data_IF_493775352362
#
_entry.id   IF_493775352362
#
_cell.length_a   1.000
_cell.length_b   1.000
_cell.length_c   1.000
_cell.angle_alpha   90.00
_cell.angle_beta   90.00
_cell.angle_gamma   90.00
#
_symmetry.space_group_name_H-M   'P 1'
#
loop_
_entity.id
_entity.type
_entity.pdbx_description
1 polymer ?
#
# COMPACT_ATOMS: atom_id res chain seq x y z
N UNK A 1 -5.16 9.44 0.99
CA UNK A 1 -5.16 7.77 0.02
C UNK A 1 -5.37 6.46 1.06
N UNK A 2 -6.26 6.06 0.60
CA UNK A 2 -7.13 4.99 1.32
C UNK A 2 -7.19 3.88 0.67
N UNK A 3 -7.31 2.49 1.30
CA UNK A 3 -7.26 1.02 0.92
C UNK A 3 -8.79 0.80 0.91
N UNK A 4 -9.43 -0.17 -0.25
CA UNK A 4 -10.45 -0.20 -0.49
C UNK A 4 -11.01 -0.53 1.02
N UNK A 5 -12.35 -0.82 1.52
CA UNK A 5 -12.29 -1.69 2.42
C UNK A 5 -12.74 -2.86 2.23
N UNK A 6 -13.17 -3.56 1.42
CA UNK A 6 -13.42 -4.60 1.37
C UNK A 6 -12.07 -5.87 0.74
N UNK A 7 -11.06 -5.14 0.54
CA UNK A 7 -9.38 -5.43 0.53
C UNK A 7 -9.03 -6.39 1.94
N UNK A 8 -8.32 -7.38 1.86
CA UNK A 8 -8.01 -7.76 2.75
C UNK A 8 -6.53 -8.12 2.61
N UNK A 9 -5.84 -7.71 3.80
CA UNK A 9 -4.54 -7.91 3.90
C UNK A 9 -3.99 -9.06 4.94
N UNK A 10 -3.46 -10.36 4.85
CA UNK A 10 -2.62 -11.00 5.43
C UNK A 10 -1.56 -10.80 5.98
N UNK A 11 -1.21 -10.87 7.37
CA UNK A 11 -0.24 -11.04 7.36
C UNK A 11 1.05 -11.76 7.14
N UNK A 12 0.37 -13.02 6.59
CA UNK A 12 1.53 -14.08 5.66
C UNK A 12 2.13 -13.38 4.51
N UNK A 13 1.19 -12.17 3.94
CA UNK A 13 1.91 -11.39 2.82
C UNK A 13 1.15 -11.29 1.71
N UNK A 14 -0.62 -12.09 1.78
CA UNK A 14 -1.73 -11.96 1.17
C UNK A 14 -2.46 -10.90 0.95
N UNK A 15 -2.80 -10.53 -0.30
CA UNK A 15 -3.42 -8.58 -0.93
C UNK A 15 -5.15 -9.91 -1.28
N UNK A 16 -6.15 -9.83 -0.89
CA UNK A 16 -7.27 -10.65 -1.34
C UNK A 16 -8.19 -8.98 -1.70
N UNK A 17 -8.78 -9.26 -3.08
CA UNK A 17 -9.71 -8.86 -3.64
C UNK A 17 -10.94 -9.80 -3.33
N UNK A 18 -11.53 -9.48 -3.01
CA UNK A 18 -12.91 -10.09 -3.10
C UNK A 18 -13.96 -10.22 -4.15
N UNK A 19 -13.77 -8.85 -4.66
CA UNK A 19 -14.44 -8.38 -5.65
C UNK A 19 -14.27 -9.11 -6.70
N UNK A 20 -13.12 -9.17 -7.31
CA UNK A 20 -12.49 -9.77 -8.44
C UNK A 20 -12.08 -11.24 -8.29
N UNK A 21 -11.92 -11.33 -6.83
CA UNK A 21 -11.15 -12.96 -6.31
C UNK A 21 -9.95 -13.13 -6.52
N UNK A 22 -9.36 -12.35 -6.66
CA UNK A 22 -7.81 -11.99 -7.06
C UNK A 22 -7.00 -11.73 -5.91
N UNK A 23 -5.80 -12.30 -6.05
CA UNK A 23 -5.28 -12.15 -4.63
C UNK A 23 -3.62 -12.43 -5.00
N UNK A 24 -2.56 -11.60 -4.48
CA UNK A 24 -1.45 -11.10 -4.41
C UNK A 24 -0.59 -11.30 -3.86
N UNK A 25 0.93 -11.91 -4.14
CA UNK A 25 1.68 -11.64 -2.51
C UNK A 25 2.52 -10.75 -2.61
N UNK A 26 2.83 -10.33 -1.34
CA UNK A 26 3.37 -9.31 -0.90
C UNK A 26 4.73 -9.42 0.07
N UNK A 27 5.52 -9.22 -0.54
CA UNK A 27 6.75 -8.86 0.60
C UNK A 27 6.32 -8.01 1.47
N UNK A 28 6.99 -8.21 2.82
CA UNK A 28 6.95 -7.87 3.98
C UNK A 28 6.85 -6.48 4.29
N UNK A 29 7.49 -5.74 3.69
CA UNK A 29 8.04 -3.95 3.68
C UNK A 29 6.05 -3.71 2.91
N UNK A 30 6.15 -4.31 1.84
CA UNK A 30 4.38 -3.82 1.23
C UNK A 30 3.41 -4.76 2.52
N UNK A 31 3.66 -5.45 3.07
CA UNK A 31 2.64 -5.56 4.09
C UNK A 31 2.50 -4.74 5.25
N UNK A 32 3.94 -3.94 5.60
CA UNK A 32 3.63 -2.92 6.15
C UNK A 32 3.00 -1.74 5.83
N UNK A 33 3.42 -1.69 4.88
CA UNK A 33 3.15 0.01 3.70
C UNK A 33 1.36 -0.20 4.27
N UNK A 34 0.70 -1.24 3.20
CA UNK A 34 -0.55 -1.36 3.85
C UNK A 34 -1.29 -1.21 4.84
N UNK A 35 -0.38 -1.75 5.71
CA UNK A 35 -0.95 -1.72 7.28
C UNK A 35 -1.12 -0.12 7.21
N UNK A 36 -0.13 0.62 7.28
CA UNK A 36 0.51 2.43 7.26
C UNK A 36 -1.01 2.47 6.69
N UNK A 37 -1.52 2.40 5.35
CA UNK A 37 -2.11 2.86 4.73
C UNK A 37 -3.62 2.90 5.13
N UNK A 38 -3.96 1.60 5.77
CA UNK A 38 -5.55 1.63 6.25
C UNK A 38 -5.59 1.90 7.72
N UNK A 39 -4.32 2.48 8.28
CA UNK A 39 -4.52 3.43 9.30
C UNK A 39 -4.41 4.79 9.17
N UNK A 40 -4.77 5.16 8.00
CA UNK A 40 -4.42 6.63 7.28
C UNK A 40 -3.04 7.18 7.90
N UNK A 41 -2.06 6.95 7.69
CA UNK A 41 -0.85 7.41 7.69
C UNK A 41 -1.11 7.96 6.39
N UNK A 42 0.07 9.38 6.37
CA UNK A 42 -0.05 9.82 4.99
C UNK A 42 1.78 9.12 4.58
N UNK A 43 2.02 9.29 3.40
CA UNK A 43 3.11 9.37 2.54
C UNK A 43 4.41 9.42 3.83
N UNK A 44 4.72 10.78 4.32
CA UNK A 44 5.58 11.06 4.95
C UNK A 44 5.70 9.87 6.08
N UNK A 45 4.66 9.96 6.83
CA UNK A 45 4.59 9.16 7.96
C UNK A 45 4.93 7.76 7.60
N UNK A 46 4.80 7.31 6.47
CA UNK A 46 4.96 5.89 5.63
C UNK A 46 6.60 5.79 5.77
N UNK A 47 6.90 6.65 4.68
CA UNK A 47 8.23 6.46 4.85
C UNK A 47 9.10 6.62 6.11
N UNK A 48 9.00 7.72 6.74
CA UNK A 48 9.64 7.49 8.07
C UNK A 48 10.00 6.20 9.26
N UNK A 49 8.60 5.34 8.84
CA UNK A 49 8.30 4.46 9.92
C UNK A 49 9.41 3.21 8.69
N UNK A 50 9.03 2.89 7.25
CA UNK A 50 10.05 2.28 7.00
C UNK A 50 11.18 2.18 7.04
N UNK A 51 11.75 3.69 6.49
CA UNK A 51 12.97 4.15 6.75
C UNK A 51 13.89 3.72 7.87
N UNK A 52 12.90 3.80 9.53
CA UNK A 52 13.51 3.53 10.51
C UNK A 52 13.80 1.85 11.09
N UNK A 53 13.10 1.37 9.92
CA UNK A 53 12.39 -0.23 10.63
C UNK A 53 13.36 -1.02 9.55
N UNK A 54 13.65 -0.97 8.48
CA UNK A 54 14.96 -1.09 7.18
C UNK A 54 15.75 -0.78 7.15
N UNK A 55 17.00 -1.47 6.52
CA UNK A 55 17.97 -0.70 6.20
C UNK A 55 18.11 -0.44 4.73
N UNK A 56 17.17 0.82 4.41
CA UNK A 56 17.14 1.13 2.98
C UNK A 56 17.24 2.59 3.10
N UNK A 57 17.80 3.29 1.96
CA UNK A 57 17.91 4.73 1.52
C UNK A 57 16.67 5.05 0.95
N UNK A 58 16.45 6.30 1.28
CA UNK A 58 14.71 7.16 1.14
C UNK A 58 14.97 7.15 -0.28
N UNK A 59 16.55 7.26 -1.66
CA UNK A 59 15.54 7.25 -2.50
C UNK A 59 15.09 5.68 -3.30
N UNK A 60 15.43 4.73 -3.24
CA UNK A 60 15.38 3.30 -2.83
C UNK A 60 14.30 3.22 -2.37
N UNK A 61 13.79 3.55 -1.53
CA UNK A 61 12.31 3.57 -0.80
C UNK A 61 11.32 3.84 -1.92
N UNK A 62 11.17 5.30 -1.74
CA UNK A 62 10.72 6.26 -2.43
C UNK A 62 10.26 5.49 -3.69
N UNK A 63 11.36 5.34 -4.93
CA UNK A 63 11.09 4.59 -6.04
C UNK A 63 10.55 3.13 -5.50
N UNK A 64 10.39 2.60 -4.80
CA UNK A 64 9.72 1.19 -4.72
C UNK A 64 8.34 1.44 -4.47
N UNK A 65 8.36 2.58 -3.11
CA UNK A 65 7.19 3.30 -2.68
C UNK A 65 5.95 3.39 -3.81
N UNK A 66 6.60 4.15 -5.09
CA UNK A 66 5.78 4.77 -6.03
C UNK A 66 5.24 3.72 -6.91
N UNK A 67 5.91 2.69 -7.14
CA UNK A 67 6.54 1.39 -8.20
C UNK A 67 4.86 0.64 -7.57
N UNK A 68 4.94 0.63 -6.16
CA UNK A 68 3.97 -0.05 -5.03
C UNK A 68 2.91 0.52 -5.34
N UNK A 69 2.96 1.56 -5.29
CA UNK A 69 0.98 2.36 -4.94
C UNK A 69 0.33 2.20 -6.59
N UNK A 70 1.08 2.88 -7.30
CA UNK A 70 1.11 2.36 -8.89
C UNK A 70 0.48 0.99 -9.13
N UNK A 71 0.85 0.00 -8.25
CA UNK A 71 0.50 -1.39 -8.75
C UNK A 71 -0.86 -1.58 -8.06
N UNK A 72 -0.94 -0.60 -6.76
CA UNK A 72 -2.58 -1.19 -5.94
C UNK A 72 -3.32 -0.19 -6.91
N UNK A 73 -3.15 1.36 -7.60
CA UNK A 73 -3.99 1.93 -8.52
C UNK A 73 -4.36 1.45 -9.57
N UNK A 74 -3.88 -0.12 -10.39
CA UNK A 74 -3.90 -0.38 -11.33
C UNK A 74 -4.92 -1.44 -11.22
N UNK A 75 -4.62 -1.60 -9.96
CA UNK A 75 -5.59 -2.84 -9.92
C UNK A 75 -6.88 -3.02 -9.09
N UNK A 76 -7.42 -1.45 -8.67
CA UNK A 76 -8.25 -0.88 -8.57
C UNK A 76 -8.16 -1.02 -6.77
N UNK A 77 -7.20 -1.38 -5.58
CA UNK A 77 -7.15 -1.84 -4.41
C UNK A 77 -7.34 -0.51 -2.92
N UNK A 78 -7.43 0.43 -4.25
CA UNK A 78 -7.19 2.25 -3.57
C UNK A 78 -8.44 2.54 -3.66
N UNK A 79 -8.76 3.39 -2.47
CA UNK A 79 -10.42 4.25 -2.93
C UNK A 79 -9.57 5.35 -3.93
N UNK A 80 -11.11 5.45 -4.83
CA UNK A 80 -10.56 6.49 -5.66
C UNK A 80 -10.47 7.97 -5.11
N UNK A 81 -10.22 9.18 -5.30
CA UNK A 81 -9.73 10.33 -5.28
C UNK A 81 -10.34 11.59 -5.73
N UNK A 82 -10.30 10.40 -7.78
CA UNK A 82 -10.80 11.55 -8.35
C UNK A 82 -12.09 12.48 -8.24
N UNK A 83 -13.14 11.82 -7.66
CA UNK A 83 -14.57 12.42 -6.86
C UNK A 83 -14.55 13.71 -6.30
N UNK A 84 -13.14 13.72 -5.72
CA UNK A 84 -12.84 14.82 -4.75
C UNK A 84 -12.86 16.09 -5.79
N UNK A 85 -12.66 16.09 -6.68
CA UNK A 85 -11.81 17.11 -7.25
C UNK A 85 -13.08 17.65 -8.47
N UNK A 86 -13.70 16.72 -8.64
CA UNK A 86 -14.89 17.18 -9.56
C UNK A 86 -15.53 18.77 -8.95
#
# INVERSE_FOLDING_TARGET
MKLRKNVAVSEAGLLFNPVTGESYSINPIGVEILNLIRDEKNPAQISRVILDKYSTDQATFEKDYHDFISILEHHNLLESHEETKA
#
